data_IF_822938849539
#
_entry.id   IF_822938849539
#
_cell.length_a   1.000
_cell.length_b   1.000
_cell.length_c   1.000
_cell.angle_alpha   90.00
_cell.angle_beta   90.00
_cell.angle_gamma   90.00
#
_symmetry.space_group_name_H-M   'P 1'
#
loop_
_entity.id
_entity.type
_entity.pdbx_description
1 polymer ?
#
# COMPACT_ATOMS: atom_id res chain seq x y z
N UNK A 1 27.53 -9.87 -20.09
CA UNK A 1 26.32 -9.50 -20.97
C UNK A 1 25.99 -8.42 -21.21
N UNK A 2 25.23 -8.07 -21.83
CA UNK A 2 25.67 -6.50 -23.10
C UNK A 2 25.12 -5.54 -21.77
N UNK A 3 25.56 -4.10 -21.89
CA UNK A 3 24.83 -3.17 -21.05
C UNK A 3 23.45 -2.96 -20.92
N UNK A 4 23.37 -2.82 -22.25
CA UNK A 4 21.65 -2.49 -22.97
C UNK A 4 20.58 -3.27 -22.29
N UNK A 5 21.45 -4.75 -22.02
CA UNK A 5 20.30 -5.84 -21.03
C UNK A 5 19.82 -4.84 -19.73
N UNK A 6 20.89 -5.04 -19.13
CA UNK A 6 21.29 -4.25 -17.62
C UNK A 6 20.19 -3.08 -17.57
N UNK A 7 19.93 -2.23 -18.32
CA UNK A 7 19.37 -0.82 -18.54
C UNK A 7 17.77 -1.49 -19.16
N UNK A 8 17.51 -1.99 -19.57
CA UNK A 8 16.24 -2.71 -19.72
C UNK A 8 15.45 -3.62 -18.72
N UNK A 9 16.21 -4.15 -18.02
CA UNK A 9 16.29 -4.96 -16.99
C UNK A 9 15.59 -4.09 -15.62
N UNK A 10 16.74 -2.88 -15.67
CA UNK A 10 16.37 -2.16 -14.18
C UNK A 10 15.15 -1.13 -14.84
N UNK A 11 15.04 -0.84 -15.86
CA UNK A 11 13.52 0.14 -16.34
C UNK A 11 12.09 -0.88 -15.88
N UNK A 12 12.72 -2.54 -16.42
CA UNK A 12 11.50 -3.32 -16.23
C UNK A 12 10.73 -3.53 -14.46
N UNK A 13 12.15 -3.59 -13.69
CA UNK A 13 11.96 -3.45 -12.22
C UNK A 13 11.66 -2.22 -11.39
N UNK A 14 12.00 -1.03 -11.94
CA UNK A 14 11.24 0.24 -11.87
C UNK A 14 9.68 0.84 -11.83
N UNK A 15 8.93 0.27 -13.03
CA UNK A 15 8.08 -0.06 -13.31
C UNK A 15 6.93 -0.92 -12.66
N UNK A 16 7.60 -1.86 -12.08
CA UNK A 16 7.27 -2.94 -11.48
C UNK A 16 7.09 -2.68 -10.15
N UNK A 17 7.85 -2.24 -9.35
CA UNK A 17 7.60 -2.01 -7.81
C UNK A 17 6.71 -0.44 -8.16
N UNK A 18 6.61 0.55 -8.91
CA UNK A 18 5.71 1.79 -9.03
C UNK A 18 4.28 1.05 -8.66
N UNK A 19 3.97 0.22 -9.76
CA UNK A 19 2.66 -0.60 -9.84
C UNK A 19 1.85 -0.99 -8.64
N UNK A 20 3.14 -2.15 -7.65
CA UNK A 20 3.17 -2.32 -6.22
C UNK A 20 2.94 -1.33 -5.73
N UNK A 21 3.63 -0.22 -5.45
CA UNK A 21 3.02 0.41 -4.82
C UNK A 21 1.99 1.35 -5.07
N UNK A 22 1.36 1.78 -5.98
CA UNK A 22 -0.14 2.02 -6.66
C UNK A 22 -1.33 1.25 -6.37
N UNK A 23 -1.18 -0.10 -6.55
CA UNK A 23 -2.08 -1.29 -5.43
C UNK A 23 -1.85 -0.92 -3.66
N UNK A 24 -0.57 -0.69 -3.62
CA UNK A 24 -0.30 -0.76 -1.59
C UNK A 24 -0.82 0.74 -1.71
N UNK A 25 -0.94 2.01 -1.89
CA UNK A 25 -1.52 2.73 -1.51
C UNK A 25 -2.67 2.84 -1.62
N UNK A 26 -3.72 2.40 -3.08
CA UNK A 26 -5.38 1.96 -3.10
C UNK A 26 -5.52 1.03 -1.86
N UNK A 27 -4.72 0.37 -1.32
CA UNK A 27 -5.01 -0.87 -0.30
C UNK A 27 -5.72 -0.04 1.41
N UNK A 28 -4.34 1.02 1.56
CA UNK A 28 -4.56 1.94 2.38
C UNK A 28 -5.68 2.61 2.21
N UNK A 29 -5.55 3.53 1.17
CA UNK A 29 -6.78 4.33 1.35
C UNK A 29 -8.54 3.81 1.52
N UNK A 30 -8.32 2.45 0.45
CA UNK A 30 -9.90 2.10 0.96
C UNK A 30 -10.31 1.36 2.01
N UNK A 31 -9.52 0.82 2.91
CA UNK A 31 -9.62 0.34 4.35
C UNK A 31 -9.34 1.12 5.75
N UNK A 32 -8.88 2.32 5.42
CA UNK A 32 -8.47 3.68 6.06
C UNK A 32 -10.18 4.52 5.91
N UNK A 33 -11.20 4.61 4.78
CA UNK A 33 -12.02 4.75 4.35
C UNK A 33 -13.56 3.93 5.39
N UNK A 34 -13.15 2.90 4.75
CA UNK A 34 -13.65 1.61 5.26
C UNK A 34 -13.87 1.83 7.30
N UNK A 35 -12.76 2.08 7.91
CA UNK A 35 -13.00 1.79 8.99
C UNK A 35 -13.58 3.71 9.49
N UNK A 36 -13.39 4.51 8.52
CA UNK A 36 -14.47 6.00 8.96
C UNK A 36 -15.63 5.64 8.93
N UNK A 37 -16.04 4.91 7.74
CA UNK A 37 -17.44 4.61 7.00
C UNK A 37 -18.39 3.58 8.27
N UNK A 38 -17.39 2.43 9.12
CA UNK A 38 -17.94 1.99 10.21
C UNK A 38 -18.06 2.90 11.21
N UNK A 39 -17.35 3.43 11.82
CA UNK A 39 -17.41 4.27 13.25
C UNK A 39 -17.99 5.23 12.92
N UNK A 40 -19.51 5.60 11.44
CA UNK A 40 -20.23 6.20 11.33
C UNK A 40 -21.29 5.41 10.82
N UNK A 41 -21.48 4.11 11.24
CA UNK A 41 -22.67 3.36 11.10
C UNK A 41 -22.89 2.73 9.57
N UNK A 42 -21.92 3.39 8.69
CA UNK A 42 -22.51 2.84 7.41
C UNK A 42 -22.28 1.90 7.21
N UNK A 43 -22.39 0.85 7.33
CA UNK A 43 -22.13 -0.44 7.32
C UNK A 43 -22.14 -0.88 5.86
N UNK A 44 -22.60 -0.93 5.09
CA UNK A 44 -22.89 -0.97 3.44
C UNK A 44 -21.90 -1.06 2.69
N UNK A 45 -21.95 0.96 3.07
CA UNK A 45 -20.56 1.38 2.32
C UNK A 45 -19.52 0.95 3.15
N UNK A 46 -19.14 0.85 4.05
CA UNK A 46 -17.79 0.07 4.86
C UNK A 46 -17.27 -0.92 4.43
N UNK A 47 -18.31 -1.90 3.97
CA UNK A 47 -18.47 -3.31 3.44
C UNK A 47 -18.23 -3.43 1.95
N UNK A 48 -18.20 -2.41 1.24
CA UNK A 48 -18.36 -2.33 -0.03
C UNK A 48 -16.17 -1.73 -0.46
N UNK A 49 -16.12 -0.88 0.63
CA UNK A 49 -14.78 -0.74 0.77
C UNK A 49 -13.81 -1.59 1.30
N UNK A 50 -14.27 -2.53 2.10
CA UNK A 50 -13.67 -3.53 2.22
C UNK A 50 -12.96 -4.44 1.35
N UNK A 51 -14.59 -5.00 0.13
CA UNK A 51 -14.08 -5.66 -0.82
C UNK A 51 -13.29 -5.41 -1.68
N UNK A 52 -13.50 -3.67 -1.92
CA UNK A 52 -12.11 -3.27 -2.95
C UNK A 52 -11.02 -3.16 -2.22
N UNK A 53 -10.80 -2.84 -1.12
CA UNK A 53 -9.40 -3.24 -0.60
C UNK A 53 -8.94 -4.66 -0.91
N UNK A 54 -9.43 -5.58 -0.36
CA UNK A 54 -8.89 -7.04 -0.57
C UNK A 54 -8.96 -7.28 -2.29
N UNK A 55 -9.72 -6.74 -3.32
CA UNK A 55 -9.48 -6.67 -4.68
C UNK A 55 -7.98 -6.66 -4.66
N UNK A 56 -7.78 -5.25 -4.41
CA UNK A 56 -6.09 -4.45 -4.56
C UNK A 56 -4.99 -5.54 -3.83
N UNK A 57 -5.50 -6.09 -3.04
CA UNK A 57 -4.90 -7.06 -2.13
C UNK A 57 -4.56 -8.13 -3.10
N UNK A 58 -5.24 -8.60 -3.60
CA UNK A 58 -5.16 -9.61 -4.15
C UNK A 58 -4.40 -9.49 -5.49
N UNK A 59 -4.79 -8.49 -6.35
CA UNK A 59 -3.72 -8.20 -7.56
C UNK A 59 -2.20 -7.89 -7.29
N UNK A 60 -1.94 -6.71 -5.65
CA UNK A 60 -0.20 -7.11 -4.99
C UNK A 60 -0.12 -8.45 -5.06
N UNK A 61 -0.37 -9.14 -4.58
CA UNK A 61 -0.38 -10.50 -4.31
C UNK A 61 -0.12 -11.08 -5.80
N UNK A 62 -0.89 -11.24 -6.58
CA UNK A 62 -0.02 -11.33 -7.77
C UNK A 62 1.22 -10.57 -8.06
N UNK A 63 1.16 -9.14 -8.37
CA UNK A 63 2.32 -8.56 -8.84
C UNK A 63 3.68 -9.09 -7.75
N UNK A 64 3.40 -9.10 -6.75
CA UNK A 64 4.76 -9.37 -5.59
C UNK A 64 5.50 -10.89 -6.59
N UNK A 65 5.02 -11.80 -6.83
CA UNK A 65 5.50 -12.64 -7.17
C UNK A 65 6.04 -12.48 -9.22
N UNK A 66 6.12 -11.22 -9.43
CA UNK A 66 6.62 -11.19 -11.12
C UNK A 66 5.04 -11.56 -12.31
N UNK A 67 4.35 -11.52 -11.66
CA UNK A 67 2.94 -11.99 -12.60
C UNK A 67 2.07 -10.74 -12.60
N UNK A 68 1.39 -10.77 -14.08
CA UNK A 68 0.08 -9.70 -13.93
C UNK A 68 -1.02 -10.30 -13.47
N UNK A 69 -2.10 -9.59 -12.63
CA UNK A 69 -3.69 -9.77 -12.67
C UNK A 69 -3.92 -10.37 -13.70
N UNK A 70 -4.79 -11.10 -13.96
CA UNK A 70 -5.42 -11.71 -14.96
C UNK A 70 -6.78 -11.31 -14.82
N UNK A 71 -7.70 -11.97 -15.66
CA UNK A 71 -9.35 -11.76 -15.81
C UNK A 71 -9.86 -12.91 -14.42
N UNK A 72 -9.47 -13.84 -13.89
CA UNK A 72 -9.82 -14.67 -13.41
C UNK A 72 -8.94 -14.89 -11.91
N UNK A 73 -8.62 -13.37 -11.13
CA UNK A 73 -7.53 -13.23 -10.32
C UNK A 73 -7.41 -13.43 -9.08
N UNK A 74 -8.65 -14.05 -8.57
CA UNK A 74 -8.95 -15.41 -7.28
C UNK A 74 -8.44 -16.42 -7.90
N UNK A 75 -8.40 -17.21 -8.97
CA UNK A 75 -8.26 -18.30 -8.98
C UNK A 75 -6.34 -17.79 -8.83
N UNK A 76 -5.94 -17.34 -9.55
CA UNK A 76 -4.29 -17.02 -9.64
C UNK A 76 -3.85 -16.94 -8.21
N UNK A 77 -4.69 -16.06 -7.28
CA UNK A 77 -4.75 -16.03 -5.62
C UNK A 77 -4.56 -17.09 -4.87
N UNK A 78 -5.21 -17.75 -5.45
CA UNK A 78 -5.66 -19.06 -4.66
C UNK A 78 -4.66 -20.17 -4.84
N UNK A 79 -4.10 -19.94 -5.92
CA UNK A 79 -2.35 -20.68 -6.02
C UNK A 79 -1.55 -19.79 -5.61
N UNK A 80 -1.45 -18.72 -5.49
CA UNK A 80 -0.07 -17.88 -5.21
C UNK A 80 -0.28 -17.77 -3.75
N UNK A 81 -1.65 -17.07 -3.09
CA UNK A 81 -1.90 -17.16 -1.40
C UNK A 81 -3.01 -17.19 -1.46
N UNK A 82 -3.02 -18.78 -0.80
CA UNK A 82 -4.56 -18.99 -0.42
C UNK A 82 -4.53 -18.60 0.80
N UNK A 83 -4.03 -17.56 1.65
CA UNK A 83 -4.70 -16.74 2.71
C UNK A 83 -5.50 -16.09 2.65
N UNK A 84 -5.05 -15.21 1.15
CA UNK A 84 -5.38 -14.04 0.45
C UNK A 84 -7.00 -14.42 0.22
N UNK A 85 -7.26 -15.66 -0.71
CA UNK A 85 -8.27 -16.13 -1.00
C UNK A 85 -9.26 -16.19 -0.12
N UNK A 86 -8.83 -17.25 0.93
CA UNK A 86 -9.95 -17.77 2.45
C UNK A 86 -10.27 -16.05 2.60
N UNK A 87 -9.81 -15.18 3.23
CA UNK A 87 -10.07 -13.67 3.69
C UNK A 87 -11.66 -13.34 2.87
N UNK A 88 -11.41 -13.26 1.59
CA UNK A 88 -12.72 -13.10 0.29
C UNK A 88 -13.63 -13.97 0.47
N UNK A 89 -13.04 -14.98 0.44
CA UNK A 89 -13.90 -16.10 0.49
C UNK A 89 -14.98 -16.04 1.91
N UNK A 90 -14.37 -15.95 3.08
CA UNK A 90 -14.66 -15.47 4.82
C UNK A 90 -15.71 -14.15 4.32
N UNK A 91 -15.42 -13.09 4.26
CA UNK A 91 -16.00 -12.45 3.65
C UNK A 91 -17.57 -12.04 3.26
N UNK A 92 -17.06 -13.13 2.14
CA UNK A 92 -18.59 -13.24 1.75
C UNK A 92 -19.77 -14.03 2.23
N UNK A 93 -18.84 -15.31 2.81
CA UNK A 93 -19.46 -16.42 3.35
C UNK A 93 -20.32 -16.26 5.34
N UNK A 94 -19.25 -15.44 5.83
CA UNK A 94 -19.36 -15.21 7.60
C UNK A 94 -21.20 -15.08 7.71
N UNK A 95 -20.89 -16.01 8.85
CA UNK A 95 -22.75 -15.67 9.26
C UNK A 95 -23.03 -14.65 10.39
N UNK A 96 -21.74 -14.24 10.52
CA UNK A 96 -21.43 -12.29 11.91
C UNK A 96 -22.01 -11.48 11.41
N UNK A 97 -22.97 -10.94 12.47
CA UNK A 97 -23.25 -9.58 12.30
C UNK A 97 -22.40 -9.08 11.84
N UNK A 98 -22.89 -7.76 10.64
CA UNK A 98 -22.49 -7.15 9.61
C UNK A 98 -21.45 -6.63 9.85
N UNK A 99 -21.76 -5.79 10.68
CA UNK A 99 -20.46 -4.47 12.06
C UNK A 99 -19.69 -5.36 12.69
N UNK A 100 -19.59 -6.66 13.21
CA UNK A 100 -18.98 -7.31 14.01
C UNK A 100 -17.72 -8.28 12.72
N UNK A 101 -18.49 -8.75 11.48
CA UNK A 101 -17.75 -9.17 10.12
C UNK A 101 -16.92 -7.89 9.91
N UNK A 102 -16.96 -6.79 9.51
CA UNK A 102 -16.70 -5.44 8.96
C UNK A 102 -15.35 -5.43 10.19
N UNK A 103 -15.55 -5.33 11.05
CA UNK A 103 -14.46 -5.13 12.21
C UNK A 103 -13.30 -5.99 12.04
N UNK A 104 -13.61 -7.18 12.03
CA UNK A 104 -12.87 -8.36 11.79
C UNK A 104 -11.53 -8.54 10.20
N UNK A 105 -12.62 -8.25 9.64
CA UNK A 105 -12.05 -8.17 8.12
C UNK A 105 -10.96 -6.68 8.51
N UNK A 106 -11.26 -5.54 8.91
CA UNK A 106 -10.02 -4.42 9.00
C UNK A 106 -9.01 -4.86 10.07
N UNK A 107 -9.23 -5.69 10.79
CA UNK A 107 -7.63 -6.19 11.33
C UNK A 107 -6.95 -6.81 10.32
N UNK A 108 -7.71 -7.93 10.04
CA UNK A 108 -7.18 -8.77 8.72
C UNK A 108 -5.97 -8.23 7.95
N UNK A 109 -7.31 -6.88 7.45
CA UNK A 109 -6.53 -6.39 6.65
C UNK A 109 -5.57 -5.11 6.95
N UNK A 110 -5.57 -4.69 8.47
CA UNK A 110 -4.48 -4.12 8.77
C UNK A 110 -2.92 -5.01 8.88
N UNK A 111 -3.25 -6.11 9.24
CA UNK A 111 -2.13 -7.30 9.33
C UNK A 111 -1.37 -7.66 8.21
N UNK A 112 -2.48 -7.42 6.69
CA UNK A 112 -1.77 -7.83 5.85
C UNK A 112 -1.22 -6.60 5.12
N UNK A 113 -1.80 -5.40 5.67
CA UNK A 113 -1.05 -3.99 5.05
C UNK A 113 0.38 -4.28 5.40
N UNK A 114 0.61 -4.37 6.95
CA UNK A 114 1.93 -4.39 7.52
C UNK A 114 3.04 -5.26 7.47
N UNK A 115 2.29 -6.64 6.99
CA UNK A 115 2.97 -7.74 6.53
C UNK A 115 3.41 -7.28 5.09
N UNK A 116 3.27 -6.78 4.19
CA UNK A 116 3.17 -5.94 2.62
C UNK A 116 3.92 -4.97 2.94
N UNK A 117 4.15 -4.32 3.68
CA UNK A 117 4.90 -2.88 4.12
C UNK A 117 6.04 -2.66 3.11
N UNK A 118 7.01 -3.29 3.76
CA UNK A 118 8.54 -3.30 3.17
C UNK A 118 8.95 -3.40 1.06
N UNK A 119 7.92 -4.15 0.85
CA UNK A 119 7.93 -4.90 -0.77
C UNK A 119 6.50 -3.65 -1.09
N UNK A 120 5.68 -3.49 -0.36
CA UNK A 120 4.47 -1.99 -0.83
C UNK A 120 5.70 -0.51 -0.91
N UNK A 121 6.46 -0.34 -0.48
CA UNK A 121 7.10 1.03 -0.49
C UNK A 121 8.35 0.76 -0.88
N UNK A 122 8.64 -0.07 -1.66
CA UNK A 122 9.80 -0.14 -2.13
C UNK A 122 10.29 0.88 -3.27
N UNK A 123 9.18 1.18 -4.16
CA UNK A 123 9.74 2.51 -5.13
C UNK A 123 9.42 3.79 -4.16
N UNK A 124 8.96 4.06 -2.99
CA UNK A 124 9.05 5.03 -2.14
C UNK A 124 10.35 5.02 -1.47
N UNK A 125 11.03 3.70 -1.16
CA UNK A 125 12.07 3.73 -0.76
C UNK A 125 13.41 4.11 -1.36
N UNK A 126 12.89 4.34 -2.58
CA UNK A 126 14.24 4.10 -4.13
C UNK A 126 13.68 5.85 -3.90
N UNK A 127 13.30 6.12 -4.37
CA UNK A 127 12.45 7.51 -4.71
C UNK A 127 13.32 8.44 -3.49
N UNK A 128 13.23 8.14 -1.94
CA UNK A 128 14.14 8.64 -0.86
C UNK A 128 15.64 8.47 -1.05
N UNK A 129 15.81 7.74 -1.75
CA UNK A 129 17.74 7.32 -1.76
C UNK A 129 17.88 8.07 -2.78
N UNK A 130 16.54 8.68 -3.76
CA UNK A 130 17.56 8.99 -4.71
C UNK A 130 18.42 10.26 -5.00
N UNK A 131 18.07 11.00 -3.70
CA UNK A 131 19.21 11.66 -3.34
C UNK A 131 19.59 12.08 -1.65
N UNK A 132 20.95 12.49 -1.63
CA UNK A 132 20.99 12.79 0.26
C UNK A 132 20.38 13.28 1.02
N UNK A 133 19.66 14.60 0.42
CA UNK A 133 19.04 15.29 1.13
C UNK A 133 17.45 14.53 1.87
N UNK A 134 17.03 15.05 2.72
CA UNK A 134 15.85 14.12 3.28
C UNK A 134 14.81 15.17 2.50
N UNK A 135 13.06 14.38 2.46
CA UNK A 135 12.44 14.49 1.58
C UNK A 135 11.63 15.63 2.65
N UNK A 136 10.63 16.37 2.56
CA UNK A 136 9.27 17.02 3.32
C UNK A 136 8.13 15.95 2.22
N UNK A 137 7.15 16.16 3.07
CA UNK A 137 5.87 15.14 2.39
C UNK A 137 5.12 16.22 1.20
N UNK A 138 5.51 17.43 1.41
CA UNK A 138 5.02 18.28 0.28
C UNK A 138 6.42 17.67 -1.60
N UNK A 139 7.17 17.71 -1.11
CA UNK A 139 8.38 17.53 -1.93
C UNK A 139 7.88 15.98 -2.22
N UNK A 140 7.59 14.86 -1.47
CA UNK A 140 7.18 13.26 -1.73
C UNK A 140 5.81 13.45 -2.53
N UNK A 141 5.03 14.41 -2.48
CA UNK A 141 3.67 14.59 -2.90
C UNK A 141 3.21 15.05 -4.29
N UNK A 142 4.71 16.02 -4.90
CA UNK A 142 4.59 16.62 -6.05
C UNK A 142 5.33 15.21 -6.81
N UNK A 143 5.46 14.14 -6.69
CA UNK A 143 6.44 13.08 -7.84
C UNK A 143 4.79 12.94 -8.79
N UNK A 144 4.94 12.74 -9.99
CA UNK A 144 3.90 12.40 -10.69
C UNK A 144 3.49 11.17 -10.60
N UNK A 145 4.05 10.39 -9.72
CA UNK A 145 3.73 8.93 -9.51
C UNK A 145 2.77 8.56 -8.22
N UNK A 146 2.85 10.13 -7.72
CA UNK A 146 2.48 9.62 -6.24
C UNK A 146 1.11 11.00 -6.59
N UNK A 147 -0.51 10.28 -6.47
CA UNK A 147 -1.66 10.54 -6.52
C UNK A 147 -1.99 11.79 -5.28
N UNK A 148 -2.46 13.03 -5.42
CA UNK A 148 -2.94 13.94 -4.23
C UNK A 148 -3.72 13.01 -3.08
N UNK A 149 -2.89 12.37 -2.55
CA UNK A 149 -3.28 11.54 -1.11
C UNK A 149 -3.18 11.65 -0.19
N UNK A 150 -2.73 12.95 0.36
CA UNK A 150 -1.85 13.82 1.33
C UNK A 150 -2.12 12.94 2.52
N UNK A 151 -3.25 12.18 3.03
CA UNK A 151 -3.18 11.61 4.01
C UNK A 151 -3.10 10.22 4.10
N UNK A 152 -3.48 9.12 3.13
CA UNK A 152 -2.78 8.56 2.93
C UNK A 152 -1.34 8.19 2.89
N UNK A 153 -0.71 9.13 2.27
CA UNK A 153 0.59 9.51 1.90
C UNK A 153 1.39 9.28 3.77
N UNK A 154 0.88 10.74 4.50
CA UNK A 154 1.26 10.47 5.65
C UNK A 154 0.98 8.93 6.98
N UNK A 155 -0.13 8.58 6.31
CA UNK A 155 -0.09 7.22 7.14
C UNK A 155 0.56 6.24 6.59
N UNK A 156 0.88 6.12 5.55
CA UNK A 156 2.20 5.06 4.73
C UNK A 156 3.27 5.19 5.50
N UNK A 157 3.99 6.74 5.54
CA UNK A 157 5.26 7.05 6.12
C UNK A 157 5.44 6.83 7.58
N UNK A 158 4.45 7.17 8.52
CA UNK A 158 4.32 7.10 9.43
C UNK A 158 4.15 5.66 9.82
N UNK A 159 3.65 4.38 9.33
CA UNK A 159 3.93 2.82 9.39
C UNK A 159 5.45 2.71 8.97
N UNK A 160 5.90 3.31 7.70
CA UNK A 160 7.61 3.19 7.41
C UNK A 160 8.37 3.46 8.63
N UNK A 161 8.12 4.73 9.35
CA UNK A 161 8.98 4.95 10.63
C UNK A 161 8.99 3.89 11.86
N UNK A 162 7.67 3.65 11.91
CA UNK A 162 7.07 2.77 13.23
C UNK A 162 7.87 1.19 12.67
N UNK A 163 8.22 1.45 11.04
CA UNK A 163 8.88 -0.36 10.80
C UNK A 163 10.00 -0.09 10.88
N UNK A 164 10.85 1.53 11.59
CA UNK A 164 12.25 1.81 11.02
C UNK A 164 12.75 1.79 9.75
N UNK A 165 11.78 1.60 8.17
CA UNK A 165 12.24 1.67 6.99
C UNK A 165 12.70 2.87 6.32
N UNK A 166 12.79 3.98 7.47
CA UNK A 166 12.88 5.30 6.94
C UNK A 166 13.62 5.90 8.43
N UNK A 167 14.22 6.94 8.39
CA UNK A 167 14.78 8.34 9.11
C UNK A 167 13.94 9.34 9.14
N UNK A 168 13.38 10.09 10.04
CA UNK A 168 13.27 11.32 10.14
C UNK A 168 13.80 12.29 10.88
N UNK A 169 13.69 13.75 10.31
CA UNK A 169 14.61 14.79 11.00
C UNK A 169 13.63 15.88 10.95
N UNK A 170 13.76 16.91 11.84
CA UNK A 170 13.02 17.80 11.49
C UNK A 170 13.97 19.19 10.96
N UNK A 171 13.33 19.92 9.77
CA UNK A 171 14.52 20.57 8.69
C UNK A 171 13.71 22.19 8.99
N UNK A 172 14.13 23.24 9.06
CA UNK A 172 14.07 24.69 8.76
C UNK A 172 14.28 25.07 7.68
N UNK A 173 12.39 25.14 7.43
CA UNK A 173 12.89 26.31 5.43
C UNK A 173 11.95 27.31 6.27
N UNK A 174 13.01 28.99 6.19
CA UNK A 174 12.10 29.77 6.51
C UNK A 174 11.16 30.11 7.52
N UNK A 175 12.12 29.22 8.28
CA UNK A 175 11.31 29.60 10.00
C UNK A 175 10.06 28.63 10.40
N UNK A 176 9.61 27.90 9.34
CA UNK A 176 9.01 26.63 9.52
C UNK A 176 9.48 25.29 9.77
N UNK A 177 9.70 24.56 10.39
CA UNK A 177 9.70 23.44 10.85
C UNK A 177 9.21 22.93 10.30
N UNK A 178 9.31 21.60 9.25
CA UNK A 178 8.88 20.74 9.11
C UNK A 178 9.41 19.48 9.04
N UNK A 179 8.90 18.52 9.27
CA UNK A 179 8.88 16.76 9.60
C UNK A 179 9.94 16.17 7.95
N UNK A 180 10.75 15.81 8.21
CA UNK A 180 11.49 15.05 6.50
C UNK A 180 12.08 13.92 6.80
N UNK A 181 12.09 12.81 5.97
CA UNK A 181 12.21 11.69 5.82
C UNK A 181 13.75 11.33 4.63
N UNK A 182 14.08 10.43 4.94
CA UNK A 182 15.41 10.13 4.35
C UNK A 182 15.50 8.52 4.27
N UNK A 183 16.30 8.00 3.71
CA UNK A 183 16.75 6.39 4.13
C UNK A 183 17.35 5.80 4.87
N UNK A 184 17.86 4.98 5.52
CA UNK A 184 18.86 4.41 6.83
C UNK A 184 20.37 4.64 6.24
#
# INVERSE_FOLDING_TARGET
MSHRYVVIELEREAVHSERIFVEFTKIVHLYSEAKQLLKKGYFLDSLHRVHQSLQHMARLTVLEVGQQPDMLLWKQVKVIDSSVYKLYEELSTSKEPLDKRIELFLLALDFLVLSKLEKGVAFLLDLLASRKEAWTIEEILTHPHINDRSFEMISILERMEKKALVRTQIIDRNGIKLKAYSQF
#
